data_IF_740936386691
#
_entry.id   IF_740936386691
#
_cell.length_a   1.000
_cell.length_b   1.000
_cell.length_c   1.000
_cell.angle_alpha   90.00
_cell.angle_beta   90.00
_cell.angle_gamma   90.00
#
_symmetry.space_group_name_H-M   'P 1'
#
loop_
_entity.id
_entity.type
_entity.pdbx_description
1 polymer ?
#
# COMPACT_ATOMS: atom_id res chain seq x y z
N UNK A 1 9.46 22.11 51.74
CA UNK A 1 9.73 21.72 50.92
C UNK A 1 9.25 20.68 50.35
N UNK A 2 8.63 20.45 49.53
CA UNK A 2 7.73 18.81 49.42
C UNK A 2 8.83 18.74 48.21
N UNK A 3 9.14 17.51 48.38
CA UNK A 3 10.01 16.41 47.39
C UNK A 3 9.01 15.50 46.71
N UNK A 4 9.00 15.60 45.43
CA UNK A 4 7.98 15.18 44.44
C UNK A 4 8.51 13.63 44.14
N UNK A 5 7.69 12.96 44.48
CA UNK A 5 7.49 11.39 44.20
C UNK A 5 7.38 10.90 42.51
N UNK A 6 8.63 9.84 42.56
CA UNK A 6 8.74 9.18 41.70
C UNK A 6 7.77 8.29 40.74
N UNK A 7 6.71 8.49 39.87
CA UNK A 7 6.34 8.00 39.18
C UNK A 7 6.64 6.74 38.54
N UNK A 8 6.64 5.64 38.48
CA UNK A 8 7.09 4.68 37.95
C UNK A 8 6.15 3.91 36.49
N UNK A 9 6.26 4.62 35.38
CA UNK A 9 5.68 4.77 34.36
C UNK A 9 5.96 2.94 33.49
N UNK A 10 5.03 2.25 33.20
CA UNK A 10 4.63 0.80 32.96
C UNK A 10 4.88 0.96 31.55
N UNK A 11 5.34 1.83 30.29
CA UNK A 11 5.49 1.28 29.24
C UNK A 11 6.55 0.65 28.34
N UNK A 12 8.08 0.45 29.02
CA UNK A 12 8.97 -0.36 28.50
C UNK A 12 8.61 -1.67 27.96
N UNK A 13 7.89 -2.80 28.31
CA UNK A 13 7.83 -4.05 28.02
C UNK A 13 7.13 -4.48 26.33
N UNK A 14 6.29 -3.91 26.06
CA UNK A 14 5.58 -4.10 24.59
C UNK A 14 6.71 -3.60 23.70
N UNK A 15 6.92 -2.73 23.36
CA UNK A 15 8.45 -1.97 22.45
C UNK A 15 9.39 -3.55 21.92
N UNK A 16 10.22 -3.56 23.62
CA UNK A 16 11.50 -4.56 23.25
C UNK A 16 10.76 -5.60 22.76
N UNK A 17 9.71 -6.54 23.24
CA UNK A 17 8.91 -7.68 22.86
C UNK A 17 9.00 -7.88 21.54
N UNK A 18 8.48 -6.05 20.89
CA UNK A 18 8.35 -6.52 18.99
C UNK A 18 9.63 -6.69 18.42
N UNK A 19 10.71 -5.97 18.65
CA UNK A 19 12.04 -5.37 18.05
C UNK A 19 12.39 -7.29 18.58
N UNK A 20 12.91 -7.87 19.53
CA UNK A 20 13.20 -8.97 19.35
C UNK A 20 12.44 -9.98 18.41
N UNK A 21 10.94 -10.20 18.47
CA UNK A 21 10.58 -11.10 17.11
C UNK A 21 11.23 -10.83 16.07
N UNK A 22 11.53 -9.70 15.65
CA UNK A 22 12.33 -9.28 14.06
C UNK A 22 13.68 -9.62 14.19
N UNK A 23 14.82 -9.65 15.31
CA UNK A 23 15.74 -10.36 15.25
C UNK A 23 16.01 -11.95 15.04
N UNK A 24 15.02 -12.62 15.78
CA UNK A 24 14.98 -13.83 15.23
C UNK A 24 14.79 -14.51 13.74
N UNK A 25 14.69 -13.63 12.33
CA UNK A 25 14.12 -13.88 11.52
C UNK A 25 15.26 -13.61 10.64
N UNK A 26 16.42 -12.83 11.39
CA UNK A 26 17.66 -12.99 10.21
C UNK A 26 18.86 -13.74 10.31
N UNK A 27 18.45 -14.58 11.47
CA UNK A 27 19.39 -16.21 11.85
C UNK A 27 19.18 -17.09 10.93
N UNK A 28 18.43 -16.84 9.10
CA UNK A 28 18.13 -18.63 8.61
C UNK A 28 18.77 -18.34 7.03
N UNK A 29 19.54 -16.63 7.12
CA UNK A 29 20.05 -16.74 5.48
C UNK A 29 21.53 -17.49 5.16
N UNK A 30 21.55 -18.63 5.11
CA UNK A 30 22.30 -19.23 4.04
C UNK A 30 21.76 -20.58 3.40
N UNK A 31 21.94 -20.34 1.96
CA UNK A 31 21.14 -21.28 1.12
C UNK A 31 19.52 -21.08 0.74
N UNK A 32 19.32 -20.02 -0.61
CA UNK A 32 19.21 -20.85 -1.69
C UNK A 32 18.70 -19.73 -2.57
N UNK A 33 19.53 -19.81 -4.03
CA UNK A 33 18.71 -19.16 -5.64
C UNK A 33 17.76 -20.12 -5.62
N UNK A 34 16.93 -19.33 -5.78
CA UNK A 34 15.63 -19.07 -6.65
C UNK A 34 14.51 -20.23 -6.02
N UNK A 35 13.72 -19.27 -5.30
CA UNK A 35 12.24 -20.08 -4.99
C UNK A 35 11.86 -18.75 -4.27
N UNK A 36 11.17 -18.20 -5.03
CA UNK A 36 10.04 -17.20 -4.38
C UNK A 36 8.77 -17.11 -5.26
N UNK A 37 8.23 -17.74 -5.74
CA UNK A 37 7.32 -17.73 -6.57
C UNK A 37 5.64 -18.38 -5.62
N UNK A 38 5.92 -18.56 -4.67
CA UNK A 38 4.95 -18.51 -3.51
C UNK A 38 4.68 -18.03 -2.11
N UNK A 39 5.65 -16.94 -2.02
CA UNK A 39 5.16 -16.36 -0.11
C UNK A 39 4.19 -15.61 -0.23
N UNK A 40 3.63 -15.31 -0.96
CA UNK A 40 2.62 -14.75 -1.04
C UNK A 40 1.05 -15.13 -0.89
N UNK A 41 0.98 -16.00 -1.44
CA UNK A 41 -0.33 -17.19 -1.12
C UNK A 41 -0.68 -17.52 0.03
N UNK A 42 0.30 -17.50 1.16
CA UNK A 42 -0.59 -18.49 2.17
C UNK A 42 0.15 -18.03 3.53
N UNK A 43 0.25 -16.42 3.90
CA UNK A 43 0.10 -15.50 5.29
C UNK A 43 -1.24 -14.96 5.33
N UNK A 44 -1.92 -15.47 5.88
CA UNK A 44 -3.58 -15.73 6.40
C UNK A 44 -3.34 -14.49 7.34
N UNK A 45 -3.58 -12.94 6.72
CA UNK A 45 -4.75 -12.59 7.21
C UNK A 45 -6.11 -12.97 6.56
N UNK A 46 -6.85 -14.19 6.75
CA UNK A 46 -8.10 -14.45 6.32
C UNK A 46 -9.03 -13.61 5.89
N UNK A 47 -8.72 -12.83 4.69
CA UNK A 47 -10.04 -11.95 4.50
C UNK A 47 -10.22 -12.56 2.63
N UNK A 48 -11.40 -13.34 2.44
CA UNK A 48 -11.92 -14.12 1.74
C UNK A 48 -12.60 -13.00 0.90
N UNK A 49 -11.15 -12.24 -0.16
CA UNK A 49 -11.73 -11.47 -1.27
C UNK A 49 -12.58 -11.89 -2.48
N UNK A 50 -13.11 -12.79 -2.29
CA UNK A 50 -14.39 -13.67 -2.80
C UNK A 50 -15.32 -13.32 -2.56
N UNK A 51 -15.75 -12.59 -1.69
CA UNK A 51 -17.04 -12.38 -1.60
C UNK A 51 -17.52 -11.25 -1.79
N UNK A 52 -17.21 -10.52 -2.53
CA UNK A 52 -17.39 -8.85 -3.27
C UNK A 52 -16.95 -9.20 -5.03
N UNK A 53 -16.14 -9.61 -5.08
CA UNK A 53 -16.04 -9.30 -6.80
C UNK A 53 -16.05 -10.70 -7.18
N UNK A 54 -17.02 -11.61 -7.48
CA UNK A 54 -17.64 -12.47 -8.49
C UNK A 54 -16.58 -12.45 -10.11
N UNK A 55 -15.38 -12.83 -9.93
CA UNK A 55 -14.59 -12.69 -10.99
C UNK A 55 -14.74 -14.48 -11.63
N UNK A 56 -15.03 -14.71 -12.56
CA UNK A 56 -15.15 -16.12 -13.21
C UNK A 56 -13.87 -15.70 -13.68
N UNK A 57 -13.00 -16.99 -13.75
CA UNK A 57 -11.83 -17.52 -14.44
C UNK A 57 -12.44 -18.01 -16.07
N UNK A 58 -12.01 -16.98 -16.98
CA UNK A 58 -11.48 -17.27 -18.39
C UNK A 58 -11.58 -16.37 -19.52
N UNK A 59 -10.27 -16.30 -20.06
CA UNK A 59 -10.20 -15.51 -21.11
C UNK A 59 -8.63 -14.70 -20.37
N UNK A 60 -7.56 -15.01 -21.71
CA UNK A 60 -6.56 -13.99 -21.59
C UNK A 60 -7.01 -12.59 -22.13
N UNK A 61 -7.63 -12.01 -20.79
CA UNK A 61 -8.16 -10.36 -21.53
C UNK A 61 -6.44 -9.87 -22.09
N UNK A 62 -6.80 -8.94 -23.52
CA UNK A 62 -5.56 -8.58 -24.05
C UNK A 62 -5.70 -7.48 -23.34
N UNK A 63 -4.63 -7.09 -22.16
CA UNK A 63 -4.60 -5.72 -21.07
C UNK A 63 -4.73 -5.19 -21.91
N UNK A 64 -5.40 -3.90 -22.03
CA UNK A 64 -4.69 -2.60 -22.67
C UNK A 64 -3.76 -2.11 -22.04
N UNK A 65 -2.74 -1.39 -22.58
CA UNK A 65 -1.41 -0.98 -21.95
C UNK A 65 -1.33 -0.02 -21.84
N UNK A 66 -2.86 1.04 -21.86
CA UNK A 66 -2.46 1.97 -22.02
C UNK A 66 -2.80 2.74 -21.00
N UNK A 67 -2.49 2.92 -19.85
CA UNK A 67 -1.99 3.62 -18.54
C UNK A 67 -2.09 5.05 -18.76
N UNK A 68 -1.97 5.73 -19.71
CA UNK A 68 -1.43 6.97 -20.33
C UNK A 68 -2.95 7.74 -20.48
N UNK A 69 -3.79 6.46 -21.20
CA UNK A 69 -5.22 7.00 -21.57
C UNK A 69 -5.89 6.82 -20.28
N UNK A 70 -5.60 5.90 -19.36
CA UNK A 70 -6.65 5.69 -18.10
C UNK A 70 -5.88 7.17 -17.22
N UNK A 71 -4.71 7.37 -17.41
CA UNK A 71 -4.25 8.28 -16.34
C UNK A 71 -4.85 9.51 -16.48
N UNK A 72 -5.43 10.13 -18.05
CA UNK A 72 -6.16 10.84 -18.81
C UNK A 72 -7.13 10.76 -18.52
N UNK A 73 -8.34 10.05 -18.29
CA UNK A 73 -9.37 10.06 -17.92
C UNK A 73 -9.64 9.78 -16.89
N UNK A 74 -8.99 9.68 -15.22
CA UNK A 74 -8.72 10.02 -14.33
C UNK A 74 -8.73 11.46 -14.27
N UNK A 75 -7.98 12.40 -15.01
CA UNK A 75 -7.40 13.35 -14.64
C UNK A 75 -8.66 14.65 -15.12
N UNK A 76 -9.41 13.92 -16.15
CA UNK A 76 -10.20 14.59 -16.68
C UNK A 76 -11.70 14.27 -16.62
N UNK A 77 -12.00 13.45 -15.47
CA UNK A 77 -13.18 13.29 -14.70
C UNK A 77 -13.50 14.10 -14.36
N UNK A 78 -14.82 14.03 -14.30
CA UNK A 78 -16.01 15.33 -13.70
C UNK A 78 -16.68 14.89 -12.49
N UNK A 79 -17.08 13.29 -12.58
CA UNK A 79 -17.67 13.13 -11.96
C UNK A 79 -17.26 11.64 -11.09
N UNK A 80 -17.21 11.46 -9.77
CA UNK A 80 -17.12 10.02 -9.55
C UNK A 80 -16.60 8.82 -10.07
N UNK A 81 -17.58 8.04 -10.45
CA UNK A 81 -17.74 7.25 -11.37
C UNK A 81 -16.83 7.05 -12.42
N UNK A 82 -16.88 8.13 -13.27
CA UNK A 82 -15.61 7.98 -13.96
C UNK A 82 -14.13 7.92 -13.65
N UNK A 83 -14.39 8.52 -12.46
CA UNK A 83 -12.85 8.75 -11.82
C UNK A 83 -12.49 7.33 -11.35
N UNK A 84 -13.67 6.56 -10.58
CA UNK A 84 -13.83 5.28 -10.35
C UNK A 84 -13.23 4.21 -11.54
N UNK A 85 -13.75 4.16 -12.83
CA UNK A 85 -13.66 3.30 -13.52
C UNK A 85 -12.33 3.19 -14.32
N UNK A 86 -11.73 4.93 -14.77
CA UNK A 86 -9.95 5.10 -14.77
C UNK A 86 -9.18 4.18 -13.50
N UNK A 87 -9.62 4.39 -12.22
CA UNK A 87 -8.77 3.79 -11.33
C UNK A 87 -8.79 2.01 -11.12
N UNK A 88 -10.04 1.44 -11.56
CA UNK A 88 -10.07 0.24 -11.79
C UNK A 88 -8.95 -0.12 -13.17
N UNK A 89 -9.59 0.42 -14.07
CA UNK A 89 -8.37 0.03 -14.98
C UNK A 89 -7.34 0.04 -14.94
N UNK A 90 -6.48 1.40 -14.34
CA UNK A 90 -5.09 1.34 -13.63
C UNK A 90 -4.51 0.18 -12.47
N UNK A 91 -5.94 0.09 -11.74
CA UNK A 91 -5.90 -1.18 -10.86
C UNK A 91 -5.53 -2.37 -11.47
N UNK A 92 -5.90 -3.02 -12.41
CA UNK A 92 -5.91 -4.18 -13.38
C UNK A 92 -4.49 -3.97 -14.14
N UNK A 93 -4.33 -2.94 -14.28
CA UNK A 93 -2.92 -2.73 -15.38
C UNK A 93 -1.69 -3.03 -14.03
N UNK A 94 -2.03 -2.01 -12.68
CA UNK A 94 -0.84 -1.95 -12.00
C UNK A 94 -0.28 -4.15 -11.54
N UNK A 95 -1.68 -4.61 -11.51
CA UNK A 95 -1.61 -6.10 -10.72
C UNK A 95 -0.23 -6.85 -11.97
N UNK A 96 -0.19 -6.38 -13.35
CA UNK A 96 0.50 -7.24 -13.86
C UNK A 96 1.60 -6.84 -13.76
N UNK A 97 3.00 -7.86 -12.90
CA UNK A 97 3.86 -7.04 -13.09
C UNK A 97 4.86 -6.79 -14.13
N UNK A 98 4.91 -6.77 -15.31
CA UNK A 98 5.88 -6.60 -16.24
C UNK A 98 5.60 -4.74 -16.65
N UNK A 99 3.87 -4.39 -16.53
CA UNK A 99 3.76 -3.13 -16.56
C UNK A 99 4.21 -2.02 -15.58
N UNK A 100 4.88 -2.56 -14.61
CA UNK A 100 5.09 -2.02 -13.21
C UNK A 100 6.43 -0.60 -13.21
N UNK A 101 7.29 -0.94 -14.50
CA UNK A 101 8.31 0.13 -14.71
C UNK A 101 7.94 1.13 -15.50
N UNK A 102 7.12 0.55 -16.55
CA UNK A 102 6.44 1.60 -17.28
C UNK A 102 5.58 2.89 -16.61
N UNK A 103 4.59 1.63 -15.70
CA UNK A 103 3.75 2.90 -15.24
C UNK A 103 4.10 3.93 -14.07
N UNK A 104 5.23 3.08 -13.36
CA UNK A 104 5.71 4.43 -12.73
C UNK A 104 6.66 5.43 -13.86
N UNK A 105 7.26 5.00 -15.11
CA UNK A 105 7.93 5.82 -15.92
C UNK A 105 6.76 6.93 -16.60
N UNK A 106 5.51 6.81 -16.55
CA UNK A 106 4.75 7.43 -17.12
C UNK A 106 4.00 8.29 -15.89
N UNK A 107 4.68 8.62 -14.57
CA UNK A 107 3.80 8.99 -13.40
C UNK A 107 3.01 8.43 -12.88
N UNK A 108 1.99 7.18 -12.58
CA UNK A 108 1.20 7.03 -12.19
C UNK A 108 1.72 7.09 -10.67
N UNK A 109 2.29 7.03 -9.97
CA UNK A 109 2.65 6.37 -8.70
C UNK A 109 2.33 8.19 -8.09
N UNK A 110 2.88 9.37 -8.62
CA UNK A 110 2.74 10.56 -8.13
C UNK A 110 1.49 11.09 -8.38
N UNK A 111 0.84 10.41 -9.12
CA UNK A 111 -0.38 10.98 -9.96
C UNK A 111 -1.37 10.38 -8.57
N UNK A 112 -1.21 9.12 -8.39
CA UNK A 112 -2.17 8.85 -6.96
C UNK A 112 -1.53 8.92 -5.75
N UNK A 113 -0.03 9.04 -5.47
CA UNK A 113 -0.09 10.08 -4.17
C UNK A 113 -0.47 11.26 -4.09
N UNK A 114 -0.59 12.13 -4.67
CA UNK A 114 -1.35 13.31 -5.03
C UNK A 114 -2.78 13.57 -4.56
N UNK A 115 -3.66 12.67 -5.17
CA UNK A 115 -4.99 12.24 -5.23
C UNK A 115 -5.05 11.94 -3.80
N UNK A 116 -4.39 10.48 -3.52
CA UNK A 116 -4.93 10.09 -1.82
C UNK A 116 -4.67 11.48 -0.65
N UNK A 117 -4.14 11.42 -0.89
CA UNK A 117 -3.35 13.11 0.02
C UNK A 117 -4.05 14.28 -0.08
N UNK A 118 -5.24 14.43 -1.32
CA UNK A 118 -6.11 15.72 -1.55
C UNK A 118 -7.26 14.88 -1.01
N UNK A 119 -7.66 13.69 -1.63
CA UNK A 119 -9.48 13.31 -1.36
C UNK A 119 -8.93 13.23 0.12
N UNK A 120 -8.04 12.58 0.52
CA UNK A 120 -8.32 11.45 2.26
C UNK A 120 -8.16 13.22 2.89
N UNK A 121 -8.11 14.12 2.70
CA UNK A 121 -8.22 15.81 3.12
C UNK A 121 -9.20 16.05 2.85
N UNK A 122 -10.64 15.61 2.11
CA UNK A 122 -12.07 16.12 1.99
C UNK A 122 -12.54 14.90 3.06
N UNK A 123 -12.66 13.68 2.56
CA UNK A 123 -13.27 12.40 3.10
C UNK A 123 -11.91 11.12 2.56
N UNK A 124 -11.67 10.66 3.45
CA UNK A 124 -10.70 9.38 3.94
C UNK A 124 -11.26 7.44 3.29
N UNK A 125 -12.46 7.94 3.54
CA UNK A 125 -13.32 6.75 3.70
C UNK A 125 -14.19 6.89 2.03
N UNK A 126 -13.64 7.07 1.48
CA UNK A 126 -14.50 7.49 -0.60
C UNK A 126 -13.64 5.93 -1.29
N UNK A 127 -14.75 5.43 -1.77
CA UNK A 127 -14.15 3.89 -2.90
C UNK A 127 -12.73 4.46 -3.85
N UNK A 128 -12.69 5.49 -4.11
CA UNK A 128 -11.92 6.41 -5.14
C UNK A 128 -10.77 6.32 -3.45
N UNK A 129 -10.34 6.72 -2.79
CA UNK A 129 -9.01 6.93 -1.96
C UNK A 129 -9.04 5.25 -2.21
N UNK A 130 -10.01 4.46 -1.54
CA UNK A 130 -9.32 3.07 -1.07
C UNK A 130 -8.82 1.91 -2.65
N UNK A 131 -8.89 2.11 -3.89
CA UNK A 131 -8.77 2.07 -4.88
C UNK A 131 -7.00 2.25 -5.52
N UNK A 132 -7.13 3.92 -4.88
CA UNK A 132 -5.80 4.34 -5.40
C UNK A 132 -4.88 4.06 -4.30
N UNK A 133 -5.14 3.63 -3.42
CA UNK A 133 -4.10 3.15 -2.27
C UNK A 133 -4.00 1.61 -2.81
N UNK A 134 -4.96 0.58 -3.44
CA UNK A 134 -4.50 -0.28 -3.67
C UNK A 134 -3.68 -0.40 -4.97
N UNK A 135 -3.86 0.38 -5.85
CA UNK A 135 -2.98 1.00 -6.90
C UNK A 135 -1.45 0.69 -6.09
N UNK A 136 -1.11 1.93 -5.20
CA UNK A 136 0.16 1.90 -4.60
C UNK A 136 0.25 0.65 -4.54
N UNK A 137 -0.29 -0.05 -3.55
CA UNK A 137 0.17 -1.54 -2.80
C UNK A 137 0.52 -2.32 -3.67
N UNK A 138 0.05 -2.72 -4.86
CA UNK A 138 0.44 -3.43 -6.41
C UNK A 138 1.43 -2.93 -7.03
N UNK A 139 2.30 -1.83 -7.31
CA UNK A 139 3.13 -1.18 -7.58
C UNK A 139 4.31 -1.25 -6.36
N UNK A 140 4.14 -1.14 -5.21
CA UNK A 140 4.92 -1.50 -4.05
C UNK A 140 5.62 -2.90 -4.13
N UNK A 141 4.37 -3.95 -4.57
CA UNK A 141 4.93 -5.39 -4.47
C UNK A 141 6.07 -6.00 -4.80
N UNK A 142 5.92 -5.31 -6.79
CA UNK A 142 6.46 -5.34 -7.76
C UNK A 142 7.95 -5.33 -7.72
N UNK A 143 8.43 -4.24 -7.86
CA UNK A 143 10.17 -4.30 -7.24
C UNK A 143 10.90 -3.16 -6.62
N UNK A 144 11.81 -2.82 -6.04
CA UNK A 144 12.62 -2.16 -4.88
C UNK A 144 12.58 -0.61 -5.66
N UNK A 145 12.41 -0.21 -7.09
CA UNK A 145 12.71 1.40 -7.53
C UNK A 145 11.62 1.77 -7.42
N UNK A 146 10.16 0.99 -7.25
CA UNK A 146 8.69 1.60 -7.03
C UNK A 146 8.54 1.87 -5.49
N UNK A 147 9.38 1.22 -4.60
CA UNK A 147 9.22 1.48 -3.15
C UNK A 147 9.72 2.53 -2.82
N UNK A 148 11.05 2.73 -3.57
CA UNK A 148 12.18 4.38 -3.49
C UNK A 148 10.95 5.24 -3.97
N UNK A 149 10.68 4.97 -5.30
CA UNK A 149 9.28 6.09 -5.81
C UNK A 149 8.38 6.40 -5.00
N UNK A 150 7.53 5.42 -4.29
CA UNK A 150 6.93 5.74 -3.49
C UNK A 150 7.18 6.49 -2.21
N UNK A 151 8.12 6.11 -1.58
CA UNK A 151 8.91 7.02 -0.21
C UNK A 151 9.45 8.24 -1.02
N UNK A 152 9.56 8.84 -2.20
CA UNK A 152 10.07 10.03 -2.84
C UNK A 152 8.94 10.86 -3.15
N UNK A 153 7.79 9.95 -4.08
CA UNK A 153 6.78 10.76 -3.74
C UNK A 153 5.72 11.40 -2.50
N UNK A 154 6.42 10.71 -1.15
CA UNK A 154 5.88 11.36 -0.33
C UNK A 154 4.62 10.65 0.37
N UNK A 155 4.53 9.12 -0.02
CA UNK A 155 3.23 7.88 0.36
C UNK A 155 3.46 7.88 1.65
N UNK A 156 4.49 7.14 2.39
CA UNK A 156 4.88 7.10 4.00
C UNK A 156 3.87 7.64 4.55
N UNK A 157 4.24 9.04 4.98
CA UNK A 157 2.93 9.78 5.65
C UNK A 157 1.85 9.85 5.62
N UNK A 158 1.51 9.85 4.63
CA UNK A 158 -0.13 9.88 4.10
C UNK A 158 -0.81 7.99 3.72
N UNK A 159 -0.02 6.94 4.16
CA UNK A 159 -0.21 5.94 4.15
C UNK A 159 -0.49 5.88 5.66
N UNK A 160 0.66 6.27 6.61
CA UNK A 160 0.73 6.25 8.19
C UNK A 160 -0.62 6.99 8.66
N UNK A 161 -0.97 8.07 8.01
CA UNK A 161 -1.83 8.97 8.28
C UNK A 161 -3.15 8.07 8.24
N UNK A 162 -3.34 7.24 6.95
CA UNK A 162 -4.30 6.84 6.67
C UNK A 162 -5.13 5.35 7.71
N UNK A 163 -4.08 4.97 8.37
CA UNK A 163 -4.10 4.05 9.30
C UNK A 163 -4.46 4.56 11.03
N UNK A 164 -3.89 6.45 10.81
CA UNK A 164 -4.08 6.64 12.08
C UNK A 164 -5.92 6.33 12.81
N UNK A 165 -5.60 6.17 14.17
CA UNK A 165 -7.29 6.15 14.50
C UNK A 165 -7.84 7.70 14.65
N UNK A 166 -8.62 7.84 13.72
CA UNK A 166 -9.53 9.02 13.62
C UNK A 166 -11.04 8.88 13.67
N UNK A 167 -11.62 9.89 14.51
CA UNK A 167 -13.01 9.75 14.50
C UNK A 167 -14.19 9.66 13.46
N UNK A 168 -13.55 9.99 12.20
CA UNK A 168 -14.02 9.19 10.87
C UNK A 168 -13.77 8.09 10.75
N UNK A 169 -14.27 6.97 11.67
CA UNK A 169 -13.97 5.43 11.08
C UNK A 169 -13.61 4.89 9.51
N UNK A 170 -12.35 4.80 9.44
CA UNK A 170 -12.14 4.29 8.07
C UNK A 170 -12.47 3.28 7.61
N UNK A 171 -12.98 2.96 6.11
CA UNK A 171 -13.62 1.64 5.73
C UNK A 171 -12.39 0.52 5.58
N UNK A 172 -12.61 -0.24 6.01
CA UNK A 172 -11.80 -1.98 6.79
C UNK A 172 -10.91 -1.86 5.06
N UNK A 173 -11.92 -1.20 3.98
CA UNK A 173 -11.14 -1.45 2.45
C UNK A 173 -9.38 -0.57 2.72
N UNK A 174 -10.21 0.83 2.98
CA UNK A 174 -9.01 1.87 3.18
C UNK A 174 -7.69 1.04 3.74
N UNK A 175 -8.27 1.09 5.15
CA UNK A 175 -7.47 0.65 5.92
C UNK A 175 -6.73 -0.53 5.72
N UNK A 176 -7.11 -1.46 5.21
CA UNK A 176 -6.22 -2.91 4.88
C UNK A 176 -5.62 -2.80 3.47
N UNK A 177 -5.59 -1.79 2.71
CA UNK A 177 -5.09 -1.70 1.37
C UNK A 177 -3.65 -0.28 2.02
N UNK A 178 -4.15 0.11 2.90
CA UNK A 178 -2.76 1.19 3.55
C UNK A 178 -1.71 0.46 4.12
N UNK A 179 -2.40 -0.25 5.25
CA UNK A 179 -1.08 -1.41 5.88
C UNK A 179 -0.84 -2.54 4.96
N UNK A 180 -1.28 -2.90 4.10
CA UNK A 180 -0.56 -3.55 2.98
C UNK A 180 0.62 -2.71 2.35
N UNK A 181 0.22 -1.29 1.89
CA UNK A 181 0.72 -0.87 0.94
C UNK A 181 1.74 -0.68 1.95
N UNK A 182 1.99 -0.48 3.02
CA UNK A 182 3.29 0.08 4.05
C UNK A 182 4.13 -1.09 4.17
N UNK A 183 3.52 -2.06 4.20
CA UNK A 183 4.35 -3.50 4.52
C UNK A 183 5.27 -3.77 3.05
N UNK A 184 4.43 -3.23 1.85
CA UNK A 184 5.11 -3.42 0.90
C UNK A 184 6.40 -2.53 0.67
N UNK A 185 5.67 -1.12 0.69
CA UNK A 185 6.99 0.06 0.72
C UNK A 185 8.44 -0.33 1.08
N UNK A 186 8.09 -0.43 2.56
CA UNK A 186 8.62 -1.26 3.95
C UNK A 186 9.66 -2.77 3.19
N UNK A 187 8.95 -3.68 2.46
CA UNK A 187 9.49 -5.02 2.36
C UNK A 187 11.27 -4.67 1.78
N UNK A 188 12.30 -5.82 2.70
CA UNK A 188 13.31 -5.92 1.82
C UNK A 188 13.88 -4.42 1.85
N UNK A 189 13.55 -3.03 2.12
CA UNK A 189 14.48 -1.81 2.02
C UNK A 189 14.81 -1.19 2.89
N UNK A 190 15.54 -1.08 3.55
CA UNK A 190 16.44 -0.37 5.15
C UNK A 190 15.93 0.83 5.00
N UNK A 191 16.33 1.50 3.46
CA UNK A 191 16.13 3.37 3.43
C UNK A 191 14.53 3.64 3.63
N UNK A 192 13.47 2.71 3.43
CA UNK A 192 11.97 2.78 3.66
C UNK A 192 12.07 2.50 5.16
N UNK A 193 12.25 1.46 5.46
CA UNK A 193 11.75 1.12 7.07
C UNK A 193 12.29 2.27 7.98
N UNK A 194 13.75 2.60 7.63
CA UNK A 194 14.02 3.88 8.40
C UNK A 194 13.03 5.37 8.53
N UNK A 195 13.02 5.48 7.31
CA UNK A 195 11.14 6.36 7.27
C UNK A 195 10.35 6.11 7.94
N UNK A 196 9.56 4.93 8.65
CA UNK A 196 8.39 4.89 8.85
C UNK A 196 9.00 4.32 10.74
N UNK A 197 9.74 4.46 11.10
CA UNK A 197 10.39 4.99 12.73
C UNK A 197 10.15 6.29 13.03
#
# INVERSE_FOLDING_TARGET
MVHVSDFRDPMTSSAKESCELIKGLDASLELEEAFEDDFFGDLLFDYDDTTVRGRAKHSQKTYSTDWVGALERFQLADCEESRMNALEELGAMANVRSNTHSMRSAGVIETMVNFVQTASQIDPCTPVVAEAVYILRNLACANNENRDTLREAGSIPILIQLLAPSDVGLSDATATAAAGALRNVSFKNTCNQRAIE
#
